data_IF_778648094030
#
_entry.id   IF_778648094030
#
_cell.length_a   1.000
_cell.length_b   1.000
_cell.length_c   1.000
_cell.angle_alpha   90.00
_cell.angle_beta   90.00
_cell.angle_gamma   90.00
#
_symmetry.space_group_name_H-M   'P 1'
#
loop_
_entity.id
_entity.type
_entity.pdbx_description
1 polymer ?
2 non-polymer ?
3 non-polymer ?
4 water ?
#
# COMPACT_ATOMS: atom_id res chain seq x y z
N UNK A 3 5.18 -5.26 -17.64
CA UNK A 3 5.37 -3.88 -18.11
C UNK A 3 4.55 -2.91 -17.27
N UNK A 4 3.31 -3.29 -16.98
CA UNK A 4 2.37 -2.46 -16.23
C UNK A 4 2.00 -3.21 -14.96
N UNK A 5 1.94 -2.48 -13.85
CA UNK A 5 1.61 -3.04 -12.54
C UNK A 5 0.42 -2.27 -11.99
N UNK A 6 -0.67 -2.99 -11.72
CA UNK A 6 -1.92 -2.38 -11.30
C UNK A 6 -1.84 -2.05 -9.81
N UNK A 7 -1.75 -0.76 -9.50
CA UNK A 7 -1.56 -0.26 -8.14
C UNK A 7 -2.90 0.15 -7.53
N UNK A 8 -2.98 0.07 -6.20
CA UNK A 8 -4.17 0.43 -5.46
C UNK A 8 -3.74 1.15 -4.19
N UNK A 9 -4.21 2.39 -4.00
CA UNK A 9 -3.76 3.26 -2.93
C UNK A 9 -4.79 3.25 -1.81
N UNK A 10 -4.36 2.98 -0.58
CA UNK A 10 -5.27 3.02 0.56
C UNK A 10 -4.66 3.87 1.66
N UNK A 11 -5.43 4.85 2.13
CA UNK A 11 -5.01 5.77 3.17
C UNK A 11 -6.24 6.50 3.69
N UNK A 12 -6.30 6.71 5.00
CA UNK A 12 -7.42 7.44 5.59
C UNK A 12 -7.44 8.90 5.16
N UNK A 13 -6.30 9.45 4.76
CA UNK A 13 -6.20 10.83 4.33
C UNK A 13 -6.39 10.90 2.82
N UNK A 14 -7.42 11.64 2.38
CA UNK A 14 -7.71 11.74 0.96
C UNK A 14 -6.65 12.55 0.23
N UNK A 15 -6.08 13.57 0.88
CA UNK A 15 -5.00 14.32 0.26
C UNK A 15 -3.78 13.44 0.06
N UNK A 16 -3.51 12.55 1.01
CA UNK A 16 -2.40 11.62 0.87
C UNK A 16 -2.57 10.74 -0.37
N UNK A 17 -3.77 10.17 -0.54
CA UNK A 17 -4.04 9.34 -1.71
C UNK A 17 -3.75 10.10 -3.00
N UNK A 18 -4.13 11.38 -3.06
CA UNK A 18 -3.88 12.19 -4.25
C UNK A 18 -2.39 12.36 -4.49
N UNK A 19 -1.62 12.63 -3.43
CA UNK A 19 -0.19 12.87 -3.56
C UNK A 19 0.49 11.69 -4.25
N UNK A 20 0.25 10.47 -3.74
CA UNK A 20 0.84 9.29 -4.36
C UNK A 20 0.28 9.06 -5.76
N UNK A 21 -1.03 9.27 -5.94
CA UNK A 21 -1.64 9.12 -7.25
C UNK A 21 -0.97 10.02 -8.28
N UNK A 22 -0.60 11.24 -7.88
CA UNK A 22 0.09 12.14 -8.80
C UNK A 22 1.54 11.71 -9.00
N UNK A 23 2.18 11.20 -7.95
CA UNK A 23 3.56 10.71 -8.07
C UNK A 23 3.62 9.57 -9.08
N UNK A 24 2.62 8.70 -9.08
CA UNK A 24 2.59 7.57 -10.01
C UNK A 24 2.16 7.97 -11.41
N UNK A 25 1.75 9.22 -11.62
CA UNK A 25 1.29 9.64 -12.95
C UNK A 25 2.45 9.86 -13.91
N UNK A 26 3.62 10.28 -13.41
CA UNK A 26 4.77 10.48 -14.30
C UNK A 26 5.33 9.16 -14.80
N UNK A 27 5.10 8.06 -14.09
CA UNK A 27 5.61 6.76 -14.51
C UNK A 27 4.67 6.13 -15.52
N UNK A 28 5.25 5.44 -16.50
CA UNK A 28 4.44 4.64 -17.41
C UNK A 28 3.84 3.43 -16.70
N UNK A 29 4.50 2.92 -15.65
CA UNK A 29 4.27 1.56 -15.18
C UNK A 29 3.17 1.47 -14.10
N UNK A 30 3.06 2.45 -13.20
CA UNK A 30 2.15 2.30 -12.06
C UNK A 30 0.80 2.89 -12.45
N UNK A 31 -0.14 2.03 -12.82
CA UNK A 31 -1.50 2.43 -13.13
C UNK A 31 -2.36 2.27 -11.88
N UNK A 32 -2.92 3.38 -11.39
CA UNK A 32 -3.76 3.36 -10.20
C UNK A 32 -5.16 2.92 -10.59
N UNK A 33 -5.62 1.81 -10.02
CA UNK A 33 -6.89 1.20 -10.42
C UNK A 33 -7.99 1.37 -9.38
N UNK A 34 -7.67 1.86 -8.19
CA UNK A 34 -8.69 2.03 -7.17
C UNK A 34 -8.07 2.53 -5.88
N UNK A 35 -8.94 2.87 -4.93
CA UNK A 35 -8.47 3.42 -3.67
C UNK A 35 -9.52 3.21 -2.58
N UNK A 36 -9.05 3.26 -1.34
CA UNK A 36 -9.93 3.09 -0.18
C UNK A 36 -9.34 3.85 1.00
N UNK A 37 -10.20 4.22 1.94
CA UNK A 37 -9.82 5.06 3.07
C UNK A 37 -9.78 4.30 4.39
N UNK A 38 -9.79 2.97 4.34
CA UNK A 38 -9.91 2.17 5.56
C UNK A 38 -9.55 0.73 5.22
N UNK A 39 -9.18 -0.03 6.26
CA UNK A 39 -8.69 -1.38 6.04
C UNK A 39 -9.75 -2.33 5.50
N UNK A 40 -10.99 -2.20 5.97
CA UNK A 40 -12.04 -3.12 5.55
C UNK A 40 -12.40 -2.92 4.09
N UNK A 41 -12.56 -1.66 3.66
CA UNK A 41 -12.79 -1.39 2.24
C UNK A 41 -11.63 -1.88 1.40
N UNK A 42 -10.41 -1.78 1.94
CA UNK A 42 -9.24 -2.27 1.21
C UNK A 42 -9.31 -3.77 1.01
N UNK A 43 -9.79 -4.51 2.01
CA UNK A 43 -9.89 -5.96 1.90
C UNK A 43 -10.89 -6.35 0.81
N UNK A 44 -12.06 -5.70 0.79
CA UNK A 44 -13.05 -6.02 -0.22
C UNK A 44 -12.60 -5.59 -1.61
N UNK A 45 -11.97 -4.42 -1.71
CA UNK A 45 -11.48 -3.95 -3.01
C UNK A 45 -10.35 -4.83 -3.52
N UNK A 46 -9.51 -5.34 -2.62
CA UNK A 46 -8.39 -6.18 -3.04
C UNK A 46 -8.89 -7.46 -3.71
N UNK A 47 -9.94 -8.07 -3.15
CA UNK A 47 -10.49 -9.29 -3.74
C UNK A 47 -11.13 -9.02 -5.09
N UNK A 48 -11.94 -7.96 -5.17
CA UNK A 48 -12.69 -7.67 -6.38
C UNK A 48 -11.76 -7.28 -7.53
N UNK A 49 -10.92 -6.29 -7.26
CA UNK A 49 -9.92 -5.77 -8.20
C UNK A 49 -8.75 -6.67 -8.60
N UNK A 50 -8.22 -7.45 -7.65
CA UNK A 50 -7.07 -8.33 -7.89
C UNK A 50 -5.82 -7.64 -8.44
N UNK A 51 -5.41 -6.54 -7.80
CA UNK A 51 -4.27 -5.65 -8.08
C UNK A 51 -2.90 -6.25 -7.78
N UNK A 52 -1.87 -5.74 -8.44
CA UNK A 52 -0.51 -6.22 -8.24
C UNK A 52 0.19 -5.59 -7.05
N UNK A 53 -0.24 -4.40 -6.64
CA UNK A 53 0.46 -3.65 -5.61
C UNK A 53 -0.53 -2.86 -4.76
N UNK A 54 -0.28 -2.83 -3.46
CA UNK A 54 -1.04 -2.01 -2.52
C UNK A 54 -0.07 -1.09 -1.79
N UNK A 55 -0.47 0.17 -1.64
CA UNK A 55 0.21 1.13 -0.78
C UNK A 55 -0.68 1.35 0.43
N UNK A 56 -0.27 0.83 1.58
CA UNK A 56 -1.14 0.68 2.74
C UNK A 56 -0.71 1.61 3.87
N UNK A 57 -1.68 2.27 4.51
CA UNK A 57 -1.42 3.13 5.68
C UNK A 57 -1.80 2.35 6.96
N UNK A 58 -0.93 2.33 7.97
CA UNK A 58 -1.22 1.58 9.22
C UNK A 58 -2.38 2.00 10.15
N UNK A 59 -2.49 3.27 10.52
CA UNK A 59 -3.61 3.72 11.34
C UNK A 59 -4.69 4.29 10.43
N UNK A 60 -5.84 3.64 10.43
CA UNK A 60 -7.03 4.03 9.69
C UNK A 60 -8.21 3.76 10.59
N UNK A 61 -9.29 4.52 10.43
CA UNK A 61 -10.45 4.37 11.32
C UNK A 61 -11.25 3.07 11.33
N UNK A 62 -11.62 2.53 10.18
CA UNK A 62 -12.44 1.32 10.21
C UNK A 62 -11.77 0.06 10.76
N UNK A 63 -10.57 -0.21 10.29
CA UNK A 63 -9.81 -1.38 10.70
C UNK A 63 -8.34 -1.06 10.55
N UNK A 64 -7.49 -1.68 11.35
CA UNK A 64 -6.06 -1.41 11.19
C UNK A 64 -5.58 -1.81 9.80
N UNK A 65 -4.56 -1.11 9.32
CA UNK A 65 -3.97 -1.45 8.04
C UNK A 65 -3.09 -2.68 8.08
N UNK A 66 -2.46 -2.94 9.22
CA UNK A 66 -1.64 -4.15 9.35
C UNK A 66 -2.52 -5.39 9.34
N UNK A 67 -3.62 -5.37 10.11
CA UNK A 67 -4.54 -6.50 10.11
C UNK A 67 -5.22 -6.67 8.76
N UNK A 68 -5.43 -5.58 8.02
CA UNK A 68 -5.95 -5.70 6.67
C UNK A 68 -4.94 -6.39 5.76
N UNK A 69 -3.67 -6.11 5.97
CA UNK A 69 -2.63 -6.72 5.16
C UNK A 69 -2.61 -8.22 5.32
N UNK A 70 -2.77 -8.70 6.55
CA UNK A 70 -2.75 -10.13 6.79
C UNK A 70 -3.89 -10.84 6.10
N UNK A 71 -5.08 -10.26 6.17
CA UNK A 71 -6.25 -10.85 5.54
C UNK A 71 -6.11 -10.89 4.04
N UNK A 72 -5.58 -9.82 3.46
CA UNK A 72 -5.42 -9.73 2.01
C UNK A 72 -4.44 -10.79 1.52
N UNK A 73 -3.32 -10.97 2.23
CA UNK A 73 -2.34 -11.97 1.82
C UNK A 73 -2.83 -13.39 2.07
N UNK A 74 -3.76 -13.57 2.99
CA UNK A 74 -4.27 -14.90 3.22
C UNK A 74 -5.03 -15.39 2.00
N UNK A 75 -5.89 -14.54 1.46
CA UNK A 75 -6.66 -14.87 0.26
C UNK A 75 -5.81 -14.96 -1.00
N UNK A 76 -4.92 -13.98 -1.17
CA UNK A 76 -4.03 -13.92 -2.32
C UNK A 76 -2.65 -13.42 -1.91
N UNK A 77 -1.73 -14.35 -1.68
CA UNK A 77 -0.33 -14.12 -1.31
C UNK A 77 0.48 -13.39 -2.39
N UNK A 78 0.18 -13.66 -3.65
CA UNK A 78 0.94 -13.09 -4.77
C UNK A 78 0.95 -11.57 -4.83
N UNK A 79 -0.15 -10.91 -4.49
CA UNK A 79 -0.15 -9.46 -4.51
C UNK A 79 0.86 -8.95 -3.48
N UNK A 80 1.66 -7.97 -3.88
CA UNK A 80 2.67 -7.38 -3.01
C UNK A 80 2.10 -6.13 -2.33
N UNK A 81 2.25 -6.06 -1.01
CA UNK A 81 1.66 -5.01 -0.20
C UNK A 81 2.78 -4.20 0.45
N UNK A 82 2.74 -2.88 0.29
CA UNK A 82 3.74 -1.98 0.84
C UNK A 82 3.08 -1.09 1.88
N UNK A 83 3.69 -1.02 3.06
CA UNK A 83 3.24 -0.09 4.08
C UNK A 83 3.74 1.31 3.76
N UNK A 84 2.87 2.29 3.97
CA UNK A 84 3.21 3.70 3.83
C UNK A 84 2.51 4.43 4.97
N UNK A 85 3.27 4.84 5.98
CA UNK A 85 2.66 5.20 7.25
C UNK A 85 3.49 6.25 7.97
N UNK A 86 2.84 6.93 8.91
CA UNK A 86 3.52 7.87 9.80
C UNK A 86 4.21 7.16 10.96
N UNK A 87 3.88 5.90 11.19
CA UNK A 87 4.47 5.14 12.28
C UNK A 87 5.70 4.33 11.85
N UNK A 88 6.83 4.62 12.49
CA UNK A 88 8.08 3.93 12.19
C UNK A 88 8.65 3.11 13.35
N UNK A 89 7.80 2.70 14.28
CA UNK A 89 8.26 1.92 15.43
C UNK A 89 8.85 0.60 14.94
N UNK A 90 9.94 0.16 15.56
CA UNK A 90 10.57 -1.08 15.11
C UNK A 90 9.58 -2.24 15.19
N UNK A 91 8.90 -2.35 16.33
CA UNK A 91 7.89 -3.37 16.55
C UNK A 91 6.87 -3.37 15.42
N UNK A 92 6.33 -2.19 15.11
CA UNK A 92 5.34 -2.04 14.04
C UNK A 92 5.84 -2.65 12.73
N UNK A 93 7.07 -2.33 12.35
CA UNK A 93 7.64 -2.91 11.15
C UNK A 93 7.65 -4.41 11.35
N UNK A 94 8.08 -4.86 12.52
CA UNK A 94 8.08 -6.30 12.79
C UNK A 94 6.68 -6.87 12.58
N UNK A 95 5.66 -6.18 13.10
CA UNK A 95 4.29 -6.64 12.91
C UNK A 95 3.90 -6.64 11.44
N UNK A 96 4.39 -5.66 10.68
CA UNK A 96 4.02 -5.55 9.27
C UNK A 96 4.59 -6.71 8.46
N UNK A 97 5.89 -6.98 8.62
CA UNK A 97 6.50 -8.07 7.87
C UNK A 97 5.94 -9.42 8.31
N UNK A 98 5.53 -9.53 9.58
CA UNK A 98 4.91 -10.76 10.04
C UNK A 98 3.48 -10.90 9.54
N UNK A 99 2.93 -9.81 9.03
CA UNK A 99 1.59 -9.82 8.45
C UNK A 99 1.67 -10.06 6.94
N UNK A 100 2.88 -10.25 6.42
CA UNK A 100 3.08 -10.47 5.00
C UNK A 100 3.49 -9.31 4.12
N UNK A 101 3.83 -8.17 4.71
CA UNK A 101 4.24 -7.00 3.94
C UNK A 101 5.57 -7.18 3.20
N UNK A 102 5.69 -6.53 2.04
CA UNK A 102 6.88 -6.60 1.21
C UNK A 102 7.68 -5.30 1.20
N UNK A 103 7.17 -4.25 1.83
CA UNK A 103 7.90 -3.00 1.88
C UNK A 103 7.42 -2.07 2.97
N UNK A 104 8.27 -1.14 3.39
CA UNK A 104 7.87 -0.17 4.40
C UNK A 104 8.29 1.24 3.99
N UNK A 105 7.34 2.16 3.96
CA UNK A 105 7.61 3.54 3.60
C UNK A 105 7.28 4.39 4.81
N UNK A 106 8.17 5.28 5.20
CA UNK A 106 7.94 6.07 6.40
C UNK A 106 7.63 7.50 5.98
N UNK A 107 6.43 7.98 6.31
CA UNK A 107 6.13 9.39 6.11
C UNK A 107 6.72 10.21 7.25
N UNK A 108 7.28 11.39 6.98
CA UNK A 108 7.30 12.09 5.68
C UNK A 108 8.36 11.57 4.72
N UNK A 109 8.05 11.60 3.43
CA UNK A 109 8.94 11.12 2.38
C UNK A 109 9.02 12.17 1.27
N UNK A 110 9.79 11.86 0.24
CA UNK A 110 9.84 12.64 -0.98
C UNK A 110 9.39 11.76 -2.14
N UNK A 111 9.10 12.40 -3.27
CA UNK A 111 8.63 11.67 -4.45
C UNK A 111 9.54 10.52 -4.87
N UNK A 112 10.85 10.74 -4.93
CA UNK A 112 11.76 9.70 -5.41
C UNK A 112 11.73 8.42 -4.59
N UNK A 113 11.59 8.52 -3.28
CA UNK A 113 11.58 7.32 -2.45
C UNK A 113 10.43 6.37 -2.77
N UNK A 114 9.26 6.92 -3.08
CA UNK A 114 8.11 6.09 -3.40
C UNK A 114 8.37 5.22 -4.62
N UNK A 115 9.04 5.78 -5.62
CA UNK A 115 9.35 5.04 -6.84
C UNK A 115 10.40 3.96 -6.57
N UNK A 116 11.51 4.34 -5.93
CA UNK A 116 12.61 3.40 -5.75
C UNK A 116 12.21 2.22 -4.86
N UNK A 117 11.32 2.44 -3.89
CA UNK A 117 10.83 1.34 -3.08
C UNK A 117 9.89 0.45 -3.88
N UNK A 118 8.94 1.07 -4.59
CA UNK A 118 8.03 0.32 -5.44
C UNK A 118 8.80 -0.46 -6.51
N UNK A 119 9.84 0.14 -7.08
CA UNK A 119 10.60 -0.50 -8.15
C UNK A 119 11.46 -1.65 -7.64
N UNK A 120 11.72 -1.72 -6.33
CA UNK A 120 12.40 -2.88 -5.78
C UNK A 120 11.61 -4.15 -6.02
N UNK A 121 10.29 -4.09 -5.84
CA UNK A 121 9.42 -5.25 -5.99
C UNK A 121 8.97 -5.47 -7.42
N UNK A 122 9.17 -4.51 -8.31
CA UNK A 122 8.79 -4.64 -9.72
C UNK A 122 9.92 -4.10 -10.59
N UNK A 123 10.95 -4.91 -10.84
CA UNK A 123 12.05 -4.51 -11.73
C UNK A 123 11.60 -4.36 -13.18
X LIG B 1 -3.99 7.16 8.91
X LIG C 1 -1.76 6.37 8.19
X LIG C 1 -2.08 7.43 9.25
X LIG C 1 -1.00 5.17 8.84
X LIG C 1 -0.79 7.02 7.18
#
# INVERSE_FOLDING_TARGET
MASIVKTMIVDDSAFMRNILKRILSTTNKYVVIGEAANGADAIKMAEELQPDLISMDIVMPETDGITATKAIKEKTPEIKIVMCTSVDQEQKMIDAVNAGADGYIVKPFQAPKILEQFNKLFP
MG MG
BEF BE F1 F2 F3
#
